data_IF_639075756989
#
_entry.id   IF_639075756989
#
_cell.length_a   1.000
_cell.length_b   1.000
_cell.length_c   1.000
_cell.angle_alpha   90.00
_cell.angle_beta   90.00
_cell.angle_gamma   90.00
#
_symmetry.space_group_name_H-M   'P 1'
#
loop_
_entity.id
_entity.type
_entity.pdbx_description
1 polymer ?
#
# COMPACT_ATOMS: atom_id res chain seq x y z
N UNK A 1 36.58 -12.11 3.66
CA UNK A 1 36.47 -13.04 4.96
C UNK A 1 36.94 -12.17 5.64
N UNK A 2 38.19 -11.05 5.80
CA UNK A 2 38.25 -10.12 6.65
C UNK A 2 37.65 -8.58 7.19
N UNK A 3 36.69 -8.20 6.23
CA UNK A 3 35.55 -7.40 6.94
C UNK A 3 34.55 -8.17 8.07
N UNK A 4 34.12 -9.36 7.97
CA UNK A 4 33.34 -9.99 9.07
C UNK A 4 33.84 -10.23 10.56
N UNK A 5 35.58 -10.24 10.18
CA UNK A 5 36.37 -10.23 11.03
C UNK A 5 36.30 -9.20 11.87
N UNK A 6 36.58 -8.25 11.44
CA UNK A 6 36.78 -7.17 11.87
C UNK A 6 35.37 -6.40 12.82
N UNK A 7 34.18 -6.89 11.95
CA UNK A 7 32.74 -6.16 12.69
C UNK A 7 32.84 -6.96 13.56
N UNK A 8 33.17 -8.54 14.02
CA UNK A 8 32.83 -9.26 15.29
C UNK A 8 33.68 -8.79 16.02
N UNK A 9 34.95 -8.59 15.76
CA UNK A 9 36.06 -7.72 16.71
C UNK A 9 35.53 -6.76 17.50
N UNK A 10 35.28 -5.63 16.83
CA UNK A 10 34.28 -4.48 16.97
C UNK A 10 33.05 -4.72 17.85
N UNK A 11 32.19 -5.75 17.61
CA UNK A 11 31.29 -6.15 18.19
C UNK A 11 31.71 -6.30 19.70
N UNK A 12 32.75 -7.57 19.81
CA UNK A 12 33.50 -7.99 21.21
C UNK A 12 33.94 -6.85 22.34
N UNK A 13 34.96 -6.04 21.65
CA UNK A 13 35.29 -5.09 22.20
C UNK A 13 34.74 -3.72 22.74
N UNK A 14 33.50 -3.69 22.29
CA UNK A 14 32.16 -2.84 22.59
C UNK A 14 31.67 -2.72 23.83
N UNK A 15 31.62 -1.59 24.64
CA UNK A 15 30.93 -1.74 25.66
C UNK A 15 29.58 -2.22 25.95
N UNK A 16 28.63 -2.57 27.03
CA UNK A 16 27.47 -2.92 26.64
C UNK A 16 26.28 -1.57 26.05
N UNK A 17 26.72 -0.04 26.45
CA UNK A 17 25.93 0.56 25.66
C UNK A 17 26.23 0.80 24.25
N UNK A 18 27.23 0.63 23.20
CA UNK A 18 27.49 0.53 22.46
C UNK A 18 27.06 -1.09 21.87
N UNK A 19 27.19 -2.18 22.25
CA UNK A 19 26.23 -3.44 21.99
C UNK A 19 24.79 -3.68 21.71
N UNK A 20 24.47 -2.69 22.76
CA UNK A 20 22.79 -2.18 22.57
C UNK A 20 22.22 -1.07 21.11
N UNK A 21 23.26 -0.20 21.17
CA UNK A 21 23.46 0.60 20.26
C UNK A 21 23.17 -0.51 18.97
N UNK A 22 24.33 -1.51 18.79
CA UNK A 22 24.47 -2.02 17.34
C UNK A 22 23.31 -3.11 17.13
N UNK A 23 22.94 -3.76 18.20
CA UNK A 23 21.61 -4.19 18.07
C UNK A 23 20.29 -3.97 17.86
N UNK A 24 20.25 -2.66 18.18
CA UNK A 24 19.09 -1.76 17.38
C UNK A 24 19.12 -1.18 16.25
N UNK A 25 20.76 -1.18 15.69
CA UNK A 25 20.30 -0.72 14.11
C UNK A 25 20.09 -1.91 13.67
N UNK A 26 20.73 -3.53 13.55
CA UNK A 26 20.81 -4.51 13.04
C UNK A 26 19.27 -5.01 13.17
N UNK A 27 18.55 -4.52 14.20
CA UNK A 27 16.92 -4.95 14.46
C UNK A 27 16.02 -4.05 13.46
N UNK A 28 16.97 -2.75 13.35
CA UNK A 28 16.15 -1.80 12.47
C UNK A 28 16.45 -2.00 10.91
N UNK A 29 17.54 -2.86 10.81
CA UNK A 29 17.61 -3.20 9.31
C UNK A 29 16.74 -4.04 9.22
N UNK A 30 16.72 -5.21 9.34
CA UNK A 30 15.87 -6.35 9.56
C UNK A 30 14.57 -6.15 8.83
N UNK A 31 13.53 -5.27 10.29
CA UNK A 31 12.87 -4.87 9.73
C UNK A 31 12.24 -4.04 8.67
N UNK A 32 13.15 -3.12 8.20
CA UNK A 32 13.41 -2.63 6.72
C UNK A 32 13.31 -3.30 5.60
N UNK A 33 13.73 -4.32 5.46
CA UNK A 33 14.12 -4.85 4.64
C UNK A 33 12.73 -6.40 4.40
N UNK A 34 12.84 -6.62 5.61
CA UNK A 34 10.99 -7.62 5.64
C UNK A 34 9.79 -6.38 5.60
N UNK A 35 10.01 -5.43 5.59
CA UNK A 35 8.70 -4.32 5.10
C UNK A 35 8.75 -4.46 3.63
N UNK A 36 10.27 -3.73 3.13
CA UNK A 36 10.42 -3.86 1.97
C UNK A 36 9.90 -4.87 0.94
N UNK A 37 10.17 -6.13 1.32
CA UNK A 37 10.00 -7.03 0.85
C UNK A 37 8.51 -7.49 0.70
N UNK A 38 8.08 -7.23 1.87
CA UNK A 38 6.49 -7.55 1.91
C UNK A 38 5.22 -6.29 1.08
N UNK A 39 6.12 -5.25 1.13
CA UNK A 39 5.65 -4.10 -0.28
C UNK A 39 5.74 -4.50 -1.40
N UNK A 40 6.77 -4.47 -1.67
CA UNK A 40 7.08 -4.87 -2.74
C UNK A 40 6.50 -6.36 -4.03
N UNK A 41 6.40 -7.19 -2.90
CA UNK A 41 5.25 -8.44 -3.47
C UNK A 41 3.91 -8.00 -3.49
N UNK A 42 3.37 -7.18 -2.38
CA UNK A 42 1.83 -6.83 -2.54
C UNK A 42 1.91 -5.67 -3.64
N UNK A 43 2.75 -4.76 -3.97
CA UNK A 43 2.56 -3.85 -4.78
C UNK A 43 2.82 -5.03 -6.46
N UNK A 44 3.40 -5.65 -6.46
CA UNK A 44 3.64 -6.39 -8.04
C UNK A 44 2.37 -7.29 -8.39
N UNK A 45 1.91 -7.82 -7.49
CA UNK A 45 0.41 -8.48 -6.72
C UNK A 45 -0.83 -7.43 -7.47
N UNK A 46 -1.31 -6.47 -6.51
CA UNK A 46 -1.59 -4.90 -7.13
C UNK A 46 -1.78 -4.92 -8.56
N UNK A 47 -0.54 -4.18 -9.25
CA UNK A 47 0.04 -3.97 -11.01
C UNK A 47 -0.90 -4.89 -11.29
N UNK A 48 -0.05 -6.77 -11.80
CA UNK A 48 -0.40 -7.65 -11.94
C UNK A 48 -2.00 -7.62 -12.08
N UNK A 49 -2.58 -7.73 -11.68
CA UNK A 49 -4.10 -6.95 -11.05
C UNK A 49 -4.97 -6.70 -12.19
N UNK A 50 -4.01 -5.18 -12.17
CA UNK A 50 -4.58 -4.20 -12.36
C UNK A 50 -4.17 -3.91 -14.13
N UNK A 51 -3.31 -5.17 -14.32
CA UNK A 51 -3.12 -5.05 -15.74
C UNK A 51 -4.10 -5.78 -16.56
N UNK A 52 -4.37 -7.21 -16.23
CA UNK A 52 -5.28 -7.99 -16.39
C UNK A 52 -6.63 -7.53 -16.64
N UNK A 53 -7.17 -6.52 -15.52
CA UNK A 53 -8.61 -5.88 -15.81
C UNK A 53 -8.43 -5.28 -16.25
N UNK A 54 -7.37 -4.35 -16.73
CA UNK A 54 -7.59 -3.43 -17.88
C UNK A 54 -7.44 -4.43 -19.15
N UNK A 55 -6.73 -4.69 -19.55
CA UNK A 55 -7.12 -5.59 -20.72
C UNK A 55 -8.34 -6.63 -21.21
N UNK A 56 -8.80 -6.53 -19.86
CA UNK A 56 -10.30 -7.19 -19.96
C UNK A 56 -11.49 -6.42 -20.48
N UNK A 57 -10.90 -4.70 -20.07
CA UNK A 57 -11.58 -3.73 -20.57
C UNK A 57 -11.67 -3.51 -21.97
N UNK A 58 -10.56 -4.11 -22.32
CA UNK A 58 -10.05 -3.21 -23.58
C UNK A 58 -10.65 -3.93 -24.58
N UNK A 59 -11.11 -5.81 -24.16
CA UNK A 59 -11.39 -6.53 -25.34
C UNK A 59 -12.45 -7.03 -25.52
N UNK A 60 -13.30 -5.98 -24.82
CA UNK A 60 -14.86 -6.12 -25.20
C UNK A 60 -15.63 -4.90 -25.03
N UNK A 61 -16.02 -4.43 -26.50
CA UNK A 61 -17.38 -3.56 -26.53
C UNK A 61 -18.70 -3.74 -25.30
N UNK A 62 -18.86 -4.51 -24.79
CA UNK A 62 -19.59 -4.69 -24.45
C UNK A 62 -19.93 -3.52 -23.00
N UNK A 63 -21.53 -2.67 -22.82
CA UNK A 63 -21.61 -2.36 -21.33
C UNK A 63 -21.16 -2.35 -19.91
N UNK A 64 -20.54 -1.52 -19.54
CA UNK A 64 -19.84 -1.86 -18.65
C UNK A 64 -20.84 -2.74 -17.43
N UNK A 65 -21.68 -2.20 -17.06
CA UNK A 65 -23.10 -2.57 -16.16
C UNK A 65 -23.56 -3.98 -16.47
N UNK A 66 -23.18 -4.61 -17.94
CA UNK A 66 -23.94 -5.95 -18.06
C UNK A 66 -22.34 -7.14 -17.80
N UNK A 67 -21.39 -6.23 -17.75
CA UNK A 67 -20.31 -7.52 -17.84
C UNK A 67 -19.84 -7.89 -16.54
N UNK A 68 -19.99 -9.56 -16.67
CA UNK A 68 -19.81 -10.66 -15.62
C UNK A 68 -18.30 -10.80 -15.93
N UNK A 69 -17.35 -10.74 -14.87
CA UNK A 69 -15.96 -10.87 -14.59
C UNK A 69 -15.75 -12.40 -13.98
N UNK A 70 -14.95 -13.00 -14.39
CA UNK A 70 -14.87 -14.48 -14.29
C UNK A 70 -14.24 -14.65 -12.61
N UNK A 71 -14.74 -15.80 -12.14
CA UNK A 71 -14.42 -15.75 -10.52
C UNK A 71 -13.23 -15.99 -10.08
N UNK A 72 -12.48 -15.96 -10.79
CA UNK A 72 -10.73 -15.77 -10.50
C UNK A 72 -10.40 -14.30 -10.61
N UNK A 73 -11.18 -13.49 -10.60
CA UNK A 73 -10.66 -12.19 -10.54
C UNK A 73 -11.14 -11.39 -9.20
N UNK A 74 -12.27 -12.32 -8.61
CA UNK A 74 -12.63 -11.65 -7.34
C UNK A 74 -12.01 -11.07 -6.04
N UNK A 75 -10.72 -11.97 -6.08
CA UNK A 75 -9.51 -11.07 -5.18
C UNK A 75 -9.02 -10.15 -5.17
N UNK A 76 -9.50 -9.12 -6.04
CA UNK A 76 -8.76 -7.94 -6.49
C UNK A 76 -8.83 -6.87 -5.85
N UNK A 77 -8.46 -6.05 -5.44
CA UNK A 77 -9.16 -4.50 -4.78
C UNK A 77 -9.60 -4.03 -5.86
N UNK A 78 -9.38 -3.87 -7.50
CA UNK A 78 -10.30 -2.96 -8.40
C UNK A 78 -11.32 -3.49 -8.77
N UNK A 79 -11.47 -5.02 -8.59
CA UNK A 79 -12.80 -5.82 -9.22
C UNK A 79 -13.99 -5.46 -7.69
N UNK A 80 -13.33 -5.30 -6.21
CA UNK A 80 -14.50 -5.05 -4.98
C UNK A 80 -14.64 -3.44 -5.52
N UNK A 81 -13.78 -2.13 -6.20
CA UNK A 81 -14.19 -1.55 -6.40
C UNK A 81 -15.30 -1.20 -7.60
N UNK A 82 -15.12 -1.89 -8.53
CA UNK A 82 -15.81 -2.01 -9.79
C UNK A 82 -17.38 -2.61 -8.65
N UNK A 83 -17.00 -3.60 -8.76
CA UNK A 83 -18.65 -4.91 -7.96
C UNK A 83 -19.51 -3.42 -7.55
N UNK A 84 -18.60 -2.67 -6.48
CA UNK A 84 -19.59 -1.47 -5.52
C UNK A 84 -19.93 -0.10 -6.37
N UNK A 85 -18.97 0.10 -7.34
CA UNK A 85 -19.55 1.44 -8.54
C UNK A 85 -20.35 0.73 -8.95
N UNK A 86 -20.42 -0.68 -9.94
CA UNK A 86 -21.92 -1.00 -10.37
C UNK A 86 -23.34 -1.08 -9.83
N UNK A 87 -23.29 -1.50 -8.11
CA UNK A 87 -24.37 -1.46 -7.23
C UNK A 87 -24.86 0.08 -7.16
N UNK A 88 -23.83 0.77 -6.64
CA UNK A 88 -24.37 2.53 -6.14
C UNK A 88 -24.74 3.17 -7.67
N UNK A 89 -24.52 2.83 -8.77
CA UNK A 89 -25.22 2.80 -10.20
C UNK A 89 -26.46 2.29 -10.78
N UNK A 90 -26.38 1.17 -10.15
CA UNK A 90 -27.92 0.88 -10.55
C UNK A 90 -29.01 1.10 -9.64
N UNK A 91 -28.51 1.25 -8.19
CA UNK A 91 -29.50 2.21 -7.15
C UNK A 91 -29.75 3.10 -7.45
N UNK A 92 -28.78 4.26 -7.86
CA UNK A 92 -29.09 5.19 -8.78
C UNK A 92 -30.26 5.55 -9.81
N UNK A 93 -29.89 4.40 -10.70
CA UNK A 93 -30.80 4.25 -11.74
C UNK A 93 -32.06 4.04 -11.33
N UNK A 94 -32.20 2.79 -10.60
CA UNK A 94 -33.85 2.47 -10.16
C UNK A 94 -34.54 3.91 -9.39
N UNK A 95 -33.74 4.36 -8.38
CA UNK A 95 -34.14 5.41 -7.71
C UNK A 95 -34.60 6.78 -8.79
N UNK A 96 -33.79 6.88 -9.45
CA UNK A 96 -34.26 8.37 -10.35
C UNK A 96 -35.50 7.96 -11.63
N UNK A 97 -35.19 6.59 -12.00
CA UNK A 97 -36.56 5.96 -12.72
C UNK A 97 -38.22 5.66 -11.60
N UNK A 98 -37.97 5.37 -10.86
CA UNK A 98 -39.24 5.72 -9.72
C UNK A 98 -39.74 7.12 -9.24
N UNK A 99 -38.56 7.93 -9.32
CA UNK A 99 -39.21 9.55 -9.08
C UNK A 99 -39.70 9.85 -10.07
N UNK A 100 -39.53 9.44 -11.24
CA UNK A 100 -39.59 10.31 -12.52
C UNK A 100 -40.87 9.69 -13.72
N UNK A 101 -40.98 8.76 -12.93
CA UNK A 101 -41.99 7.75 -13.86
C UNK A 101 -41.94 7.47 -15.09
N UNK A 102 -40.66 7.87 -15.88
CA UNK A 102 -40.35 7.56 -17.12
C UNK A 102 -39.64 5.77 -17.09
N UNK A 103 -40.23 5.62 -17.42
CA UNK A 103 -38.88 4.35 -18.08
C UNK A 103 -37.42 4.24 -18.63
N UNK A 104 -36.70 5.60 -18.86
CA UNK A 104 -35.78 5.84 -18.94
C UNK A 104 -34.90 5.77 -17.81
N UNK A 105 -33.94 5.28 -18.28
CA UNK A 105 -32.62 4.83 -17.31
C UNK A 105 -31.79 6.39 -17.39
N UNK A 106 -31.67 7.29 -16.87
CA UNK A 106 -30.40 8.37 -16.67
C UNK A 106 -29.81 8.97 -15.32
N UNK A 107 -28.50 9.17 -15.66
CA UNK A 107 -28.00 10.21 -14.86
C UNK A 107 -28.15 11.32 -14.80
N UNK A 108 -28.29 12.03 -13.40
CA UNK A 108 -28.34 13.92 -13.54
C UNK A 108 -26.83 14.03 -13.19
N UNK A 109 -26.69 15.05 -13.73
CA UNK A 109 -25.15 15.92 -13.24
C UNK A 109 -24.88 15.39 -12.03
N UNK A 110 -25.82 15.65 -11.13
CA UNK A 110 -25.48 15.92 -9.41
C UNK A 110 -25.42 14.45 -9.32
N UNK A 111 -25.91 13.18 -9.79
CA UNK A 111 -25.54 12.11 -10.10
C UNK A 111 -24.02 10.83 -9.70
N UNK A 112 -23.49 12.14 -11.05
CA UNK A 112 -22.30 11.70 -11.83
C UNK A 112 -21.08 11.86 -10.64
N UNK A 113 -21.63 13.11 -10.47
CA UNK A 113 -20.60 13.57 -9.44
C UNK A 113 -20.86 13.19 -8.04
N UNK A 114 -21.79 12.83 -7.55
CA UNK A 114 -22.22 11.73 -6.57
C UNK A 114 -21.25 10.42 -6.56
N UNK A 115 -21.33 9.65 -7.53
CA UNK A 115 -21.06 8.98 -7.87
C UNK A 115 -19.27 8.89 -8.42
N UNK A 116 -18.49 10.16 -9.04
CA UNK A 116 -17.31 10.22 -8.46
C UNK A 116 -16.77 10.76 -6.93
N UNK A 117 -17.14 11.04 -6.26
CA UNK A 117 -16.93 11.80 -5.00
C UNK A 117 -16.73 10.04 -4.41
N UNK A 118 -17.77 9.33 -4.36
CA UNK A 118 -18.00 8.11 -3.76
C UNK A 118 -16.53 7.31 -4.31
N UNK A 119 -16.32 6.98 -5.64
CA UNK A 119 -15.07 6.27 -6.24
C UNK A 119 -13.83 6.56 -5.60
N UNK A 120 -13.61 8.45 -5.81
CA UNK A 120 -12.16 9.06 -4.86
C UNK A 120 -12.33 8.33 -3.46
N UNK A 121 -13.34 8.87 -2.78
CA UNK A 121 -13.32 7.93 -0.94
C UNK A 121 -13.08 6.75 -1.22
N UNK A 122 -13.53 5.76 -2.39
CA UNK A 122 -13.04 4.45 -1.96
C UNK A 122 -11.48 3.99 -1.94
N UNK A 123 -11.22 4.21 -3.23
CA UNK A 123 -9.63 4.46 -3.92
C UNK A 123 -8.76 5.21 -2.68
N UNK A 124 -9.14 6.33 -1.96
CA UNK A 124 -8.25 6.96 -1.17
C UNK A 124 -8.47 6.21 0.52
N UNK A 125 -9.10 5.67 0.19
CA UNK A 125 -9.61 4.71 1.47
C UNK A 125 -8.72 3.35 0.80
N UNK A 126 -8.28 2.62 0.03
CA UNK A 126 -7.35 1.77 -0.70
C UNK A 126 -6.16 1.88 -0.45
N UNK A 127 -5.94 3.36 -0.92
CA UNK A 127 -4.70 3.80 -1.00
C UNK A 127 -4.06 4.15 0.21
N UNK A 128 -4.73 4.67 1.46
CA UNK A 128 -4.35 4.48 2.83
C UNK A 128 -3.83 3.19 3.37
N UNK A 129 -4.96 2.10 3.25
CA UNK A 129 -4.66 0.98 3.78
C UNK A 129 -3.34 0.19 2.69
N UNK A 130 -2.77 0.61 1.84
CA UNK A 130 -1.80 0.19 1.07
C UNK A 130 -0.11 1.30 2.15
N UNK A 131 -0.83 2.49 2.56
CA UNK A 131 0.70 3.24 2.82
C UNK A 131 0.61 2.72 4.71
N UNK A 132 -0.34 1.82 4.94
CA UNK A 132 -0.47 1.63 6.79
C UNK A 132 0.79 1.42 7.36
N UNK A 133 1.93 0.64 6.56
CA UNK A 133 3.03 0.44 6.77
C UNK A 133 4.16 0.99 6.23
N UNK A 134 4.21 1.87 5.42
CA UNK A 134 5.45 2.91 5.07
C UNK A 134 5.94 3.91 6.41
N UNK A 135 5.09 3.89 7.61
CA UNK A 135 5.50 4.40 8.83
C UNK A 135 6.92 3.77 8.99
N UNK A 136 7.09 2.40 9.20
CA UNK A 136 7.36 1.97 9.64
C UNK A 136 8.87 2.37 9.11
N UNK A 137 9.25 2.34 8.01
CA UNK A 137 10.12 2.64 6.31
C UNK A 137 10.71 4.02 6.60
N UNK A 138 9.47 5.59 7.10
CA UNK A 138 10.18 6.56 7.30
C UNK A 138 10.86 6.65 8.91
N UNK A 139 10.05 6.29 9.56
CA UNK A 139 10.95 6.17 11.20
C UNK A 139 12.34 5.65 11.13
N UNK A 140 12.39 4.05 10.09
CA UNK A 140 13.90 4.12 10.35
C UNK A 140 14.46 4.88 9.52
N UNK A 141 14.29 5.55 8.55
CA UNK A 141 15.82 6.31 7.97
C UNK A 141 15.73 7.66 8.49
N UNK A 142 14.69 8.38 9.25
CA UNK A 142 15.00 9.08 10.46
C UNK A 142 16.14 8.58 11.89
N UNK A 143 15.61 7.40 12.40
CA UNK A 143 16.11 6.87 13.85
C UNK A 143 17.85 6.40 13.09
N UNK A 144 17.72 5.75 12.11
CA UNK A 144 19.36 5.34 11.74
C UNK A 144 20.54 6.22 11.92
N UNK A 145 20.78 6.81 10.80
CA UNK A 145 21.81 8.24 10.93
C UNK A 145 22.03 8.79 12.46
N UNK A 146 20.78 8.49 13.39
CA UNK A 146 20.70 9.16 14.68
C UNK A 146 21.41 7.92 15.14
N UNK A 147 21.05 6.90 15.86
CA UNK A 147 21.41 6.04 16.30
C UNK A 147 23.50 5.93 15.90
N UNK A 148 23.64 5.85 14.53
CA UNK A 148 24.69 5.94 13.78
C UNK A 148 25.54 7.14 14.46
N UNK A 149 25.45 8.53 14.92
CA UNK A 149 26.07 9.60 15.49
C UNK A 149 26.09 9.35 16.73
N UNK A 150 24.91 9.07 17.76
CA UNK A 150 25.18 8.65 19.51
C UNK A 150 26.15 7.15 19.43
N UNK A 151 26.44 6.24 18.64
CA UNK A 151 27.13 5.12 18.46
C UNK A 151 28.72 6.00 18.32
N UNK A 152 29.03 6.82 17.48
CA UNK A 152 30.49 6.97 17.40
C UNK A 152 30.94 8.52 18.55
N UNK A 153 29.89 9.28 18.90
CA UNK A 153 30.12 9.97 19.99
C UNK A 153 30.24 8.89 21.25
N UNK A 154 29.52 8.40 21.70
CA UNK A 154 29.72 6.91 22.60
C UNK A 154 31.24 6.72 22.65
N UNK A 155 31.62 5.93 21.45
CA UNK A 155 32.78 5.34 21.45
C UNK A 155 33.89 6.32 21.30
N UNK A 156 33.80 7.48 21.13
CA UNK A 156 35.06 8.32 21.66
C UNK A 156 35.02 8.57 23.06
N UNK A 157 33.76 8.57 23.61
CA UNK A 157 34.05 9.08 25.04
C UNK A 157 33.98 8.02 26.31
N UNK A 158 34.11 7.02 25.45
CA UNK A 158 34.59 5.48 26.10
C UNK A 158 36.14 5.41 25.70
N UNK A 159 37.07 5.99 24.72
CA UNK A 159 38.02 5.77 24.47
C UNK A 159 38.92 6.53 24.93
N UNK A 160 38.25 7.88 25.32
CA UNK A 160 38.83 8.92 26.05
C UNK A 160 39.51 8.39 27.71
#
# INVERSE_FOLDING_TARGET
>A
MASIYIFVSAFKDSDGFGKIIFLLLFSLSLISWFVLIFKARQYAKIEKEITIFMESFEKKDSFVLERSFNENLTSSPLFDLYKNFKKCTIDLLERNSALNGVKEHFLSQSDITLLQNYIDQKIFSKCKALDKNLFVLATSISLAPFLGILGTVWGLLVSL
#
